data_IF_010979101222
#
_entry.id   IF_010979101222
#
_cell.length_a   1.000
_cell.length_b   1.000
_cell.length_c   1.000
_cell.angle_alpha   90.00
_cell.angle_beta   90.00
_cell.angle_gamma   90.00
#
_symmetry.space_group_name_H-M   'P 1'
#
loop_
_entity.id
_entity.type
_entity.pdbx_description
1 polymer ?
#
# COMPACT_ATOMS: atom_id res chain seq x y z
N UNK A 1 -22.73 18.53 -33.40
CA UNK A 1 -21.85 17.10 -34.25
C UNK A 1 -20.45 17.22 -32.63
N UNK A 2 -19.97 18.36 -31.92
CA UNK A 2 -19.57 18.92 -30.71
C UNK A 2 -20.02 18.30 -29.83
N UNK A 3 -20.82 17.66 -29.14
CA UNK A 3 -21.65 16.98 -27.91
C UNK A 3 -21.72 15.76 -28.25
N UNK A 4 -22.23 15.08 -29.30
CA UNK A 4 -21.84 13.80 -29.63
C UNK A 4 -20.56 13.14 -29.12
N UNK A 5 -19.71 13.45 -29.60
CA UNK A 5 -18.39 13.22 -29.52
C UNK A 5 -18.22 13.62 -27.85
N UNK A 6 -18.20 14.49 -27.00
CA UNK A 6 -18.36 15.08 -25.73
C UNK A 6 -19.04 13.82 -24.99
N UNK A 7 -20.03 13.71 -25.37
CA UNK A 7 -20.70 12.03 -24.88
C UNK A 7 -19.84 11.04 -25.30
N UNK A 8 -19.64 10.19 -26.08
CA UNK A 8 -19.27 9.13 -26.70
C UNK A 8 -17.63 8.80 -26.01
N UNK A 9 -16.93 10.28 -24.99
CA UNK A 9 -15.67 10.14 -24.61
C UNK A 9 -16.06 9.77 -23.08
N UNK A 10 -17.24 10.32 -22.96
CA UNK A 10 -17.62 10.33 -20.99
C UNK A 10 -18.13 8.76 -21.00
N UNK A 11 -18.59 8.18 -22.30
CA UNK A 11 -19.51 6.74 -22.03
C UNK A 11 -18.12 5.62 -22.10
N UNK A 12 -17.62 5.36 -22.99
CA UNK A 12 -16.07 5.26 -23.00
C UNK A 12 -15.33 4.73 -21.46
N UNK A 13 -15.14 6.30 -21.29
CA UNK A 13 -14.42 6.78 -19.75
C UNK A 13 -15.41 5.94 -18.52
N UNK A 14 -16.03 5.85 -18.58
CA UNK A 14 -17.16 5.27 -17.74
C UNK A 14 -17.11 4.00 -17.78
N UNK A 15 -16.89 2.86 -18.67
CA UNK A 15 -16.45 2.11 -18.98
C UNK A 15 -15.67 1.15 -18.10
N UNK A 16 -14.55 1.95 -18.37
CA UNK A 16 -12.61 1.67 -17.82
C UNK A 16 -12.95 1.79 -16.63
N UNK A 17 -13.66 2.57 -15.86
CA UNK A 17 -13.65 2.24 -14.80
C UNK A 17 -14.70 1.67 -13.48
N UNK A 18 -15.80 0.75 -14.32
CA UNK A 18 -16.05 -0.87 -14.18
C UNK A 18 -15.90 -1.61 -14.56
N UNK A 19 -14.87 -1.73 -15.66
CA UNK A 19 -14.04 -2.90 -15.65
C UNK A 19 -13.11 -3.58 -14.23
N UNK A 20 -13.63 -4.65 -13.52
CA UNK A 20 -12.15 -5.21 -12.41
C UNK A 20 -10.92 -5.44 -13.09
N UNK A 21 -10.05 -4.43 -13.28
CA UNK A 21 -8.95 -4.93 -12.98
C UNK A 21 -8.43 -5.93 -12.33
N UNK A 22 -8.23 -7.24 -12.42
CA UNK A 22 -7.06 -8.19 -10.89
C UNK A 22 -5.82 -7.61 -10.79
N UNK A 23 -5.97 -6.88 -9.67
CA UNK A 23 -4.87 -6.82 -9.56
C UNK A 23 -4.02 -7.79 -8.58
N UNK A 24 -2.93 -8.57 -9.55
CA UNK A 24 -2.32 -9.63 -9.10
C UNK A 24 -0.73 -9.30 -8.21
N UNK A 25 -1.25 -8.89 -6.89
CA UNK A 25 -0.24 -8.35 -5.96
C UNK A 25 -0.39 -9.48 -4.91
N UNK A 26 -0.88 -10.83 -4.78
CA UNK A 26 -0.98 -11.66 -3.79
C UNK A 26 -0.29 -12.50 -4.77
N UNK A 27 0.70 -13.45 -4.80
CA UNK A 27 1.26 -14.91 -5.06
C UNK A 27 0.82 -15.76 -4.14
N UNK A 28 0.70 -16.83 -4.58
CA UNK A 28 -0.10 -17.97 -4.02
C UNK A 28 0.75 -19.22 -2.70
N UNK A 29 -0.09 -18.55 -1.64
CA UNK A 29 0.54 -18.93 -0.21
C UNK A 29 0.99 -20.39 -0.16
N UNK A 30 0.66 -21.51 -0.89
CA UNK A 30 1.26 -22.75 -1.38
C UNK A 30 3.02 -22.92 -1.37
N UNK A 31 3.37 -22.14 -1.67
CA UNK A 31 4.93 -22.23 -1.89
C UNK A 31 5.78 -21.80 -0.58
N UNK A 32 5.33 -21.00 0.23
CA UNK A 32 6.31 -20.31 1.23
C UNK A 32 6.15 -20.99 2.36
N UNK A 33 4.99 -22.05 2.57
CA UNK A 33 4.74 -23.10 3.63
C UNK A 33 5.57 -24.07 4.08
N UNK A 34 5.93 -24.61 2.76
CA UNK A 34 6.87 -25.67 3.21
C UNK A 34 8.25 -24.88 4.20
N UNK A 35 8.43 -23.73 3.94
CA UNK A 35 10.05 -23.31 4.41
C UNK A 35 9.82 -23.26 5.96
N UNK A 36 8.23 -22.64 6.47
CA UNK A 36 8.01 -21.67 7.69
C UNK A 36 7.30 -22.94 8.82
N UNK A 37 7.62 -23.95 8.42
CA UNK A 37 6.62 -24.97 9.80
C UNK A 37 7.69 -26.03 9.86
N UNK A 38 8.63 -26.71 8.74
CA UNK A 38 9.48 -27.36 9.04
C UNK A 38 11.49 -27.23 8.33
N UNK A 39 11.71 -27.45 8.50
CA UNK A 39 13.08 -27.07 8.28
C UNK A 39 13.32 -29.04 7.72
N UNK A 40 14.07 -28.85 6.97
CA UNK A 40 14.45 -30.36 5.80
C UNK A 40 14.34 -31.99 6.49
N UNK A 41 14.29 -31.05 8.11
CA UNK A 41 14.42 -32.68 9.13
C UNK A 41 13.55 -32.19 10.01
N UNK A 42 12.54 -31.77 10.57
CA UNK A 42 11.35 -32.09 11.18
C UNK A 42 11.48 -31.72 12.79
N UNK A 43 12.90 -30.46 13.04
CA UNK A 43 13.94 -30.47 14.37
C UNK A 43 13.44 -29.08 14.28
N UNK A 44 12.80 -28.55 15.68
CA UNK A 44 12.68 -27.66 16.23
C UNK A 44 12.19 -26.44 15.78
N UNK A 45 10.95 -25.74 16.10
CA UNK A 45 11.10 -24.43 15.97
C UNK A 45 12.00 -22.75 15.85
N UNK A 46 12.59 -23.05 15.03
CA UNK A 46 13.79 -21.97 14.19
C UNK A 46 13.12 -20.63 14.75
N UNK A 47 13.56 -19.73 14.90
CA UNK A 47 13.29 -17.68 14.89
C UNK A 47 12.62 -17.71 13.09
N UNK A 48 12.73 -18.54 12.44
CA UNK A 48 12.46 -18.15 11.08
C UNK A 48 10.89 -18.10 11.02
N UNK A 49 10.48 -18.86 11.75
CA UNK A 49 8.98 -19.26 11.84
C UNK A 49 8.49 -17.80 12.37
N UNK A 50 8.73 -16.86 13.26
CA UNK A 50 8.30 -15.83 13.74
C UNK A 50 8.75 -14.83 12.50
N UNK A 51 9.49 -14.85 11.37
CA UNK A 51 9.88 -14.22 10.16
C UNK A 51 8.59 -14.62 9.27
N UNK A 52 8.75 -15.93 9.04
CA UNK A 52 6.92 -15.53 7.79
C UNK A 52 6.14 -15.34 8.33
N UNK A 53 5.42 -15.29 9.78
CA UNK A 53 4.60 -14.86 10.39
C UNK A 53 4.47 -13.38 10.31
N UNK A 54 5.47 -12.90 10.65
CA UNK A 54 5.67 -11.41 10.44
C UNK A 54 5.47 -10.85 8.93
N UNK A 55 6.04 -11.57 8.01
CA UNK A 55 5.67 -11.29 6.65
C UNK A 55 4.36 -11.81 5.84
N UNK A 56 3.62 -12.61 6.45
CA UNK A 56 2.61 -13.08 6.34
C UNK A 56 1.25 -11.85 6.86
N UNK A 57 1.41 -11.56 7.83
CA UNK A 57 0.83 -10.22 8.31
C UNK A 57 0.95 -8.96 7.90
N UNK A 58 2.18 -8.82 7.76
CA UNK A 58 2.90 -7.51 6.48
C UNK A 58 2.06 -7.55 5.51
N UNK A 59 2.16 -8.29 4.60
CA UNK A 59 1.40 -8.53 3.23
C UNK A 59 -0.19 -8.46 3.32
N UNK A 60 -0.94 -8.35 4.49
CA UNK A 60 -2.28 -8.52 4.60
C UNK A 60 -2.38 -7.09 5.00
N UNK A 61 -1.74 -6.78 5.91
CA UNK A 61 -2.10 -5.58 6.52
C UNK A 61 -1.83 -4.54 5.45
N UNK A 62 -0.43 -4.75 4.78
CA UNK A 62 -0.42 -3.55 3.70
C UNK A 62 -0.79 -2.69 2.70
N UNK A 63 -1.37 -4.77 2.21
CA UNK A 63 -2.71 -3.93 0.98
C UNK A 63 -4.17 -3.24 1.95
N UNK A 64 -4.47 -3.44 3.03
CA UNK A 64 -5.52 -3.21 3.54
C UNK A 64 -5.25 -1.45 3.88
N UNK A 65 -3.98 -1.44 4.33
CA UNK A 65 -3.34 -0.30 4.80
C UNK A 65 -3.43 1.19 3.41
N UNK A 66 -2.98 -0.04 2.35
CA UNK A 66 -2.89 1.21 1.43
C UNK A 66 -4.22 1.44 0.58
N UNK A 67 -5.48 0.54 0.79
CA UNK A 67 -6.43 0.88 0.50
C UNK A 67 -7.33 2.19 1.68
N UNK A 68 -6.97 1.71 2.33
CA UNK A 68 -7.67 2.85 3.83
C UNK A 68 -6.79 3.92 3.50
N UNK A 69 -5.75 4.22 3.04
CA UNK A 69 -5.34 5.70 2.79
C UNK A 69 -5.27 6.13 1.50
N UNK A 70 -5.55 5.34 0.19
CA UNK A 70 -6.34 5.57 -0.77
C UNK A 70 -7.73 6.36 -0.46
N UNK A 71 -8.29 5.84 0.12
CA UNK A 71 -10.33 6.39 0.53
C UNK A 71 -9.51 7.55 1.33
N UNK A 72 -9.06 7.87 1.97
CA UNK A 72 -8.95 8.97 3.15
C UNK A 72 -8.56 10.03 2.64
N UNK A 73 -7.24 9.35 1.46
CA UNK A 73 -6.71 10.92 0.48
C UNK A 73 -7.71 11.36 -0.54
N UNK A 74 -8.20 10.83 -0.74
CA UNK A 74 -9.49 11.46 -1.92
C UNK A 74 -10.56 11.85 -1.30
N UNK A 75 -11.02 11.66 0.08
CA UNK A 75 -12.60 12.06 0.56
C UNK A 75 -11.83 13.28 1.48
N UNK A 76 -10.40 13.12 2.03
CA UNK A 76 -9.97 14.25 2.30
C UNK A 76 -9.42 15.77 1.47
N UNK A 77 -9.34 15.33 0.31
CA UNK A 77 -8.99 16.10 -0.82
C UNK A 77 -10.14 16.66 -1.55
N UNK A 78 -11.27 15.98 -2.14
CA UNK A 78 -12.71 16.65 -2.54
C UNK A 78 -13.55 17.44 -1.51
N UNK A 79 -13.06 17.09 -0.15
CA UNK A 79 -13.66 17.78 0.70
C UNK A 79 -12.84 19.22 0.93
N UNK A 80 -11.75 19.30 0.41
CA UNK A 80 -11.24 20.49 0.85
C UNK A 80 -11.23 21.32 -0.43
N UNK A 81 -11.56 20.88 -1.46
CA UNK A 81 -11.95 21.18 -2.73
C UNK A 81 -13.22 21.94 -3.08
N UNK A 82 -14.38 20.96 -2.01
CA UNK A 82 -15.54 21.83 -1.97
C UNK A 82 -16.14 22.16 -0.96
N UNK A 83 -15.10 22.82 0.08
CA UNK A 83 -15.16 22.88 1.08
C UNK A 83 -16.22 25.00 0.90
N UNK A 84 -15.97 25.33 -0.18
CA UNK A 84 -16.75 26.99 -0.12
C UNK A 84 -16.85 27.76 0.70
N UNK A 85 -15.84 28.41 1.02
CA UNK A 85 -15.59 29.23 1.51
C UNK A 85 -15.98 29.22 3.44
N UNK A 86 -16.43 27.77 3.73
CA UNK A 86 -16.92 27.28 5.19
C UNK A 86 -15.66 27.15 6.00
N UNK A 87 -14.98 28.01 6.74
CA UNK A 87 -13.78 27.86 7.51
C UNK A 87 -13.42 26.55 8.45
N UNK A 88 -14.85 26.20 8.88
CA UNK A 88 -15.23 24.96 9.66
C UNK A 88 -14.78 23.19 8.81
N UNK A 89 -15.24 23.80 7.68
CA UNK A 89 -15.13 22.59 6.18
C UNK A 89 -13.78 22.52 5.86
N UNK A 90 -13.06 23.98 5.67
CA UNK A 90 -11.70 23.56 5.21
C UNK A 90 -10.78 23.26 6.37
N UNK A 91 -10.86 23.85 8.13
CA UNK A 91 -10.26 23.27 8.86
C UNK A 91 -9.97 22.09 9.03
N UNK A 92 -11.32 21.20 8.80
CA UNK A 92 -11.34 19.63 9.26
C UNK A 92 -11.22 19.16 7.85
N UNK A 93 -10.97 19.35 6.52
CA UNK A 93 -9.68 19.02 5.85
C UNK A 93 -8.63 18.80 5.54
N UNK A 94 -8.42 20.47 6.19
CA UNK A 94 -6.83 20.19 6.42
C UNK A 94 -6.45 19.06 7.40
N UNK A 95 -7.15 19.10 8.27
CA UNK A 95 -6.52 18.20 9.34
C UNK A 95 -6.31 16.48 8.83
N UNK A 96 -6.97 16.70 8.19
CA UNK A 96 -7.45 15.29 7.52
C UNK A 96 -6.65 14.89 6.42
N UNK A 97 -6.47 16.03 5.39
CA UNK A 97 -5.30 15.99 4.87
C UNK A 97 -3.73 15.77 5.26
N UNK A 98 -3.45 16.45 6.13
CA UNK A 98 -2.08 16.01 7.12
C UNK A 98 -2.05 14.93 7.65
N UNK A 99 -3.30 14.63 8.24
CA UNK A 99 -2.82 13.47 8.94
C UNK A 99 -2.77 11.84 7.82
N UNK A 100 -3.09 12.31 6.58
CA UNK A 100 -2.96 11.05 5.45
C UNK A 100 -1.26 11.24 5.17
N UNK A 101 -1.36 12.93 4.97
CA UNK A 101 0.39 13.21 4.18
C UNK A 101 1.04 12.93 5.50
N UNK A 102 1.22 12.76 6.66
CA UNK A 102 2.26 12.17 7.76
C UNK A 102 2.11 10.77 7.47
N UNK A 103 1.50 10.12 7.15
CA UNK A 103 1.39 8.56 7.18
C UNK A 103 2.35 8.39 5.72
N UNK A 104 1.66 8.77 5.13
CA UNK A 104 2.89 8.61 3.14
C UNK A 104 4.31 8.73 3.50
N UNK A 105 4.47 10.48 4.53
CA UNK A 105 5.98 10.89 4.34
C UNK A 105 6.89 9.51 5.49
N UNK A 106 6.01 8.70 6.80
CA UNK A 106 6.57 8.18 7.46
C UNK A 106 7.18 6.75 6.74
N UNK A 107 6.31 6.93 5.41
CA UNK A 107 6.78 5.30 4.78
C UNK A 107 7.86 5.67 3.83
N UNK A 108 7.99 6.73 3.60
CA UNK A 108 9.01 7.15 1.99
C UNK A 108 10.50 7.43 3.85
N UNK A 109 10.49 8.06 4.91
CA UNK A 109 11.31 8.35 5.22
C UNK A 109 11.82 6.96 6.22
N UNK A 110 10.90 6.36 6.20
CA UNK A 110 11.55 4.43 6.66
C UNK A 110 12.40 3.77 5.46
N UNK A 111 11.97 3.65 4.08
CA UNK A 111 12.71 3.54 3.24
C UNK A 111 13.97 3.91 2.77
N UNK A 112 13.65 5.28 3.28
CA UNK A 112 15.27 6.65 2.97
C UNK A 112 16.39 6.25 4.34
N UNK A 113 15.52 5.97 5.29
CA UNK A 113 16.93 5.45 6.29
C UNK A 113 17.00 4.39 6.10
N UNK A 114 16.60 3.55 5.69
CA UNK A 114 16.93 1.91 5.11
C UNK A 114 18.12 1.48 4.21
N UNK A 115 17.81 2.96 2.95
CA UNK A 115 18.88 3.07 1.98
C UNK A 115 20.08 3.71 2.43
N UNK A 116 19.64 4.57 3.64
CA UNK A 116 21.21 5.19 4.33
C UNK A 116 21.96 4.09 4.97
N UNK A 117 20.98 3.16 5.71
CA UNK A 117 21.89 2.18 6.22
C UNK A 117 22.75 1.41 5.62
N UNK A 118 22.03 1.07 4.20
CA UNK A 118 22.37 0.36 3.23
C UNK A 118 24.18 0.81 2.37
N UNK A 119 24.14 2.34 2.11
CA UNK A 119 24.87 2.69 1.93
C UNK A 119 26.34 2.75 2.72
N UNK A 120 26.15 2.93 3.99
CA UNK A 120 27.17 3.01 4.99
C UNK A 120 27.23 1.26 5.06
N UNK A 121 26.92 0.45 5.31
CA UNK A 121 27.32 -1.09 5.60
C UNK A 121 27.40 -2.06 4.18
N UNK A 122 27.11 -1.50 3.06
CA UNK A 122 27.29 -1.81 1.79
C UNK A 122 26.58 -3.28 1.90
N UNK A 123 25.84 -3.69 2.67
CA UNK A 123 25.08 -4.93 2.87
C UNK A 123 23.56 -4.82 2.61
N UNK A 124 22.76 -5.28 1.39
CA UNK A 124 21.48 -4.87 0.75
C UNK A 124 20.38 -5.52 1.74
N UNK A 125 20.00 -4.43 2.95
CA UNK A 125 19.05 -4.91 3.98
C UNK A 125 17.54 -4.46 3.11
N UNK A 126 17.54 -3.88 2.16
CA UNK A 126 16.25 -4.10 1.17
C UNK A 126 15.86 -5.19 0.94
N UNK A 127 16.49 -6.64 0.35
CA UNK A 127 15.98 -7.49 -0.06
C UNK A 127 15.96 -8.33 0.80
N UNK A 128 14.98 -8.60 1.15
CA UNK A 128 14.87 -9.97 2.20
C UNK A 128 14.33 -10.99 1.36
N UNK A 129 15.51 -11.86 0.87
CA UNK A 129 15.52 -13.46 0.43
C UNK A 129 15.21 -13.88 1.44
N UNK A 130 14.11 -14.65 1.80
CA UNK A 130 14.78 -15.81 2.75
C UNK A 130 15.67 -16.77 1.88
N UNK A 131 16.99 -16.70 2.67
CA UNK A 131 17.74 -17.96 2.13
C UNK A 131 16.96 -19.37 2.82
N UNK A 132 16.73 -20.37 1.71
CA UNK A 132 16.76 -21.70 1.84
C UNK A 132 15.65 -22.41 0.72
#
# INVERSE_FOLDING_TARGET
MKYFVFLSILISGLFFLISPSPVTAQEEWSSQNAKCVAGPDNDVATIKGFECLFYNILQVISLIAGIVFFVMFLVGSFQYLFSLNDPKRVAQAGSTLTMAFVGLLGVIISWLILRFIQQFTGINVTNFVIPG
#
